data_IF_367703601378
#
_entry.id   IF_367703601378
#
_cell.length_a   1.000
_cell.length_b   1.000
_cell.length_c   1.000
_cell.angle_alpha   90.00
_cell.angle_beta   90.00
_cell.angle_gamma   90.00
#
_symmetry.space_group_name_H-M   'P 1'
#
loop_
_entity.id
_entity.type
_entity.pdbx_description
1 polymer ?
#
# COMPACT_ATOMS: atom_id res chain seq x y z
N UNK A 1 6.16 6.52 -22.49
CA UNK A 1 7.32 6.11 -21.54
C UNK A 1 6.93 6.01 -20.40
N UNK A 2 5.93 7.45 -20.13
CA UNK A 2 5.53 7.36 -18.92
C UNK A 2 4.69 5.79 -18.63
N UNK A 3 3.45 5.42 -19.46
CA UNK A 3 3.37 4.10 -19.43
C UNK A 3 4.17 3.00 -19.02
N UNK A 4 5.45 3.21 -19.82
CA UNK A 4 6.55 1.83 -18.90
C UNK A 4 7.21 2.05 -17.66
N UNK A 5 7.04 3.12 -17.20
CA UNK A 5 7.28 3.70 -15.94
C UNK A 5 6.66 2.73 -14.96
N UNK A 6 5.29 3.18 -15.36
CA UNK A 6 4.13 2.76 -14.55
C UNK A 6 3.68 0.89 -14.77
N UNK A 7 4.10 0.71 -15.60
CA UNK A 7 4.08 -1.11 -16.07
C UNK A 7 5.52 -1.58 -15.46
N UNK A 8 6.53 -1.02 -15.36
CA UNK A 8 7.57 -1.47 -14.77
C UNK A 8 7.18 -1.43 -13.15
N UNK A 9 6.56 -0.47 -12.67
CA UNK A 9 6.39 -0.04 -10.90
C UNK A 9 5.73 -1.07 -10.81
N UNK A 10 4.00 -1.76 -11.51
CA UNK A 10 3.34 -2.50 -11.21
C UNK A 10 3.95 -4.22 -11.00
N UNK A 11 4.62 -4.34 -11.91
CA UNK A 11 5.37 -5.74 -12.09
C UNK A 11 6.05 -5.15 -10.77
N UNK A 12 7.37 -4.66 -10.68
CA UNK A 12 8.10 -4.59 -9.11
C UNK A 12 6.55 -4.69 -8.20
N UNK A 13 5.80 -4.19 -8.05
CA UNK A 13 5.11 -4.20 -6.97
C UNK A 13 4.35 -5.59 -6.19
N UNK A 14 4.27 -6.14 -7.60
CA UNK A 14 3.48 -7.68 -7.91
C UNK A 14 4.75 -8.86 -7.26
N UNK A 15 6.08 -8.68 -7.80
CA UNK A 15 7.20 -8.60 -7.28
C UNK A 15 7.33 -9.24 -5.50
N UNK A 16 7.25 -7.82 -5.57
CA UNK A 16 7.41 -7.66 -4.23
C UNK A 16 6.05 -8.38 -3.01
N UNK A 17 4.94 -8.26 -3.49
CA UNK A 17 3.72 -8.85 -2.87
C UNK A 17 4.14 -10.40 -2.93
N UNK A 18 4.55 -10.72 -4.08
CA UNK A 18 5.19 -12.97 -4.23
C UNK A 18 6.24 -12.80 -3.32
N UNK A 19 6.83 -11.96 -3.16
CA UNK A 19 8.06 -11.97 -2.20
C UNK A 19 7.75 -11.87 -0.62
N UNK A 20 6.25 -11.02 -0.54
CA UNK A 20 5.55 -11.02 0.67
C UNK A 20 5.06 -12.40 1.23
N UNK A 21 4.54 -12.70 0.19
CA UNK A 21 3.60 -14.11 0.27
C UNK A 21 4.63 -15.20 0.73
N UNK A 22 5.35 -15.39 0.03
CA UNK A 22 6.80 -16.89 0.47
C UNK A 22 7.41 -16.27 1.94
N UNK A 23 7.04 -14.56 2.31
CA UNK A 23 7.41 -14.69 3.44
C UNK A 23 6.86 -15.70 4.76
N UNK A 24 5.20 -16.06 4.32
CA UNK A 24 4.81 -16.37 4.91
C UNK A 24 4.19 -15.85 6.43
N UNK A 25 3.35 -16.50 7.50
CA UNK A 25 2.52 -15.72 8.05
C UNK A 25 1.40 -14.87 8.25
N UNK A 26 0.69 -14.18 9.14
CA UNK A 26 0.16 -12.83 8.63
C UNK A 26 0.21 -11.54 8.26
N UNK A 27 1.67 -10.98 8.87
CA UNK A 27 2.31 -9.94 8.12
C UNK A 27 2.25 -10.27 6.62
N UNK A 28 3.34 -11.43 6.48
CA UNK A 28 3.94 -11.54 5.04
C UNK A 28 2.17 -11.65 3.87
N UNK A 29 1.16 -12.13 4.49
CA UNK A 29 -0.16 -12.34 3.60
C UNK A 29 -0.98 -11.09 3.30
N UNK A 30 -0.86 -10.39 4.48
CA UNK A 30 -1.53 -8.88 4.27
C UNK A 30 -1.00 -8.03 3.54
N UNK A 31 0.59 -8.19 3.31
CA UNK A 31 1.83 -7.07 3.08
C UNK A 31 1.62 -7.80 1.44
N UNK A 32 1.07 -9.08 1.17
CA UNK A 32 0.76 -9.63 0.01
C UNK A 32 -0.09 -8.98 -0.80
N UNK A 33 -1.36 -9.25 -0.06
CA UNK A 33 -2.41 -8.57 -0.63
C UNK A 33 -2.53 -6.86 -1.21
N UNK A 34 -2.09 -6.02 -0.01
CA UNK A 34 -1.86 -4.93 -0.49
C UNK A 34 -1.05 -4.43 -1.44
N UNK A 35 0.08 -5.47 -1.57
CA UNK A 35 1.11 -5.70 -2.95
C UNK A 35 0.30 -5.52 -3.69
N UNK A 36 -0.66 -6.76 -4.08
CA UNK A 36 -1.83 -6.85 -5.60
C UNK A 36 -2.30 -5.94 -5.77
N UNK A 37 -3.02 -5.26 -4.50
CA UNK A 37 -4.31 -4.19 -4.70
C UNK A 37 -3.21 -2.85 -5.70
N UNK A 38 -1.96 -2.24 -4.63
CA UNK A 38 -0.97 -1.60 -5.95
C UNK A 38 -0.81 -1.62 -6.90
N UNK A 39 -0.18 -3.16 -7.36
CA UNK A 39 0.36 -3.58 -8.67
C UNK A 39 -1.33 -3.38 -9.38
N UNK A 40 -2.47 -3.73 -9.24
CA UNK A 40 -3.60 -3.88 -9.57
C UNK A 40 -3.76 -2.07 -10.17
N UNK A 41 -3.77 -1.14 -9.29
CA UNK A 41 -3.41 0.34 -9.32
C UNK A 41 -2.65 0.66 -10.85
N UNK A 42 -0.98 0.22 -10.46
CA UNK A 42 -0.64 1.04 -11.00
C UNK A 42 -0.71 0.14 -12.58
N UNK A 43 -1.05 -0.94 -13.10
CA UNK A 43 -0.98 -1.65 -14.24
C UNK A 43 -2.17 -1.38 -15.02
N UNK A 44 -3.45 -0.69 -14.42
CA UNK A 44 -4.61 -0.14 -15.02
C UNK A 44 -4.48 0.84 -15.43
N UNK A 45 -3.16 1.94 -14.74
CA UNK A 45 -3.09 3.11 -15.12
C UNK A 45 -2.13 2.95 -16.81
N UNK A 46 -1.30 2.19 -16.75
CA UNK A 46 -0.03 1.60 -17.82
C UNK A 46 -0.90 1.31 -18.92
N UNK A 47 -1.86 0.57 -18.62
CA UNK A 47 -2.37 -0.25 -20.24
C UNK A 47 -3.26 0.70 -20.49
N UNK A 48 -4.09 1.90 -19.42
CA UNK A 48 -4.87 2.52 -20.22
C UNK A 48 -4.97 3.40 -21.95
N UNK A 49 -3.96 3.44 -22.21
CA UNK A 49 -3.65 3.78 -23.52
C UNK A 49 -4.02 3.21 -24.69
N UNK A 50 -3.55 1.75 -24.26
CA UNK A 50 -3.84 0.64 -24.86
C UNK A 50 -5.40 0.12 -25.09
N UNK A 51 -6.00 0.47 -24.25
CA UNK A 51 -7.43 -0.18 -23.76
C UNK A 51 -7.93 1.24 -24.82
N UNK A 52 -7.59 2.18 -24.65
CA UNK A 52 -8.45 2.93 -24.91
C UNK A 52 -10.14 3.61 -24.19
N UNK A 53 -10.09 4.68 -24.57
CA UNK A 53 -11.79 5.23 -24.17
C UNK A 53 -12.98 4.45 -23.90
N UNK A 54 -14.05 3.75 -22.82
CA UNK A 54 -14.91 3.18 -23.06
C UNK A 54 -15.03 2.39 -21.78
N UNK A 55 -16.15 1.87 -21.71
CA UNK A 55 -16.30 0.77 -20.62
C UNK A 55 -15.74 0.17 -19.83
N UNK A 56 -14.74 -1.23 -20.93
CA UNK A 56 -13.30 -1.72 -20.23
C UNK A 56 -12.66 -0.70 -19.16
N UNK A 57 -11.99 0.13 -20.21
CA UNK A 57 -11.12 0.84 -18.88
C UNK A 57 -11.72 1.73 -17.91
N UNK A 58 -12.89 2.35 -18.12
CA UNK A 58 -14.07 2.42 -16.70
C UNK A 58 -14.17 2.01 -15.99
N UNK A 59 -14.81 1.15 -16.37
CA UNK A 59 -14.48 -0.32 -15.27
C UNK A 59 -13.67 -0.56 -14.47
N UNK A 60 -12.61 -0.59 -15.16
CA UNK A 60 -11.32 -0.82 -14.37
C UNK A 60 -10.39 0.35 -13.37
N UNK A 61 -11.01 1.03 -13.67
CA UNK A 61 -10.34 2.34 -13.26
C UNK A 61 -11.78 2.77 -11.96
N UNK A 62 -12.79 2.22 -12.04
CA UNK A 62 -13.92 2.16 -11.15
C UNK A 62 -13.64 1.53 -9.62
N UNK A 63 -12.79 -0.01 -10.08
CA UNK A 63 -12.16 -0.90 -9.52
C UNK A 63 -10.82 -0.52 -8.77
N UNK A 64 -10.25 0.47 -9.69
CA UNK A 64 -9.05 1.16 -8.50
C UNK A 64 -9.86 2.01 -7.31
N UNK A 65 -10.83 3.12 -7.80
CA UNK A 65 -10.68 3.34 -6.62
C UNK A 65 -11.85 2.93 -5.11
N UNK A 66 -12.33 1.61 -5.56
CA UNK A 66 -12.86 1.10 -5.04
C UNK A 66 -11.90 0.10 -3.70
N UNK A 67 -10.30 -0.69 -4.72
CA UNK A 67 -9.36 -1.22 -3.98
C UNK A 67 -8.79 -0.49 -3.23
N UNK A 68 -8.91 1.35 -3.65
CA UNK A 68 -7.78 2.04 -2.67
C UNK A 68 -8.61 2.42 -1.62
N UNK A 69 -10.06 3.02 -1.66
CA UNK A 69 -11.11 2.77 -0.90
C UNK A 69 -10.36 1.70 0.51
N UNK A 70 -11.04 0.81 0.00
CA UNK A 70 -11.21 -0.61 1.27
C UNK A 70 -9.77 -0.96 1.36
N UNK A 71 -8.62 -1.17 1.07
CA UNK A 71 -7.40 -1.76 0.94
C UNK A 71 -6.15 -0.88 1.42
N UNK A 72 -6.30 0.39 0.86
CA UNK A 72 -5.04 1.03 1.67
C UNK A 72 -5.23 1.11 3.19
N UNK A 73 -6.41 1.30 3.92
CA UNK A 73 -6.22 1.04 5.14
C UNK A 73 -5.47 -0.14 5.92
N UNK A 74 -5.13 -0.90 5.13
CA UNK A 74 -4.94 -2.44 5.08
C UNK A 74 -3.04 -1.81 5.73
N UNK A 75 -2.43 -0.97 5.03
CA UNK A 75 -1.02 -0.72 5.55
C UNK A 75 -0.84 -0.73 6.75
N UNK A 76 -1.86 0.28 7.85
CA UNK A 76 -1.44 0.11 9.14
C UNK A 76 -2.17 -1.27 9.91
N UNK A 77 -2.76 -2.31 9.06
CA UNK A 77 -2.64 -3.66 9.59
C UNK A 77 -1.11 -3.81 9.39
N UNK A 78 -0.56 -3.94 8.38
CA UNK A 78 0.70 -4.49 7.66
C UNK A 78 1.88 -4.32 8.93
N UNK A 79 1.63 -2.48 9.02
CA UNK A 79 2.91 -2.16 9.89
C UNK A 79 2.56 -2.94 11.70
N UNK A 80 1.01 -2.65 12.08
CA UNK A 80 1.02 -3.43 13.28
C UNK A 80 1.45 -4.66 13.77
N UNK A 81 1.24 -5.53 12.56
CA UNK A 81 1.43 -6.81 12.84
C UNK A 81 3.04 -7.01 13.27
N UNK A 82 3.84 -6.30 12.32
CA UNK A 82 5.46 -6.15 12.72
C UNK A 82 5.79 -5.86 14.00
N UNK A 83 5.18 -5.20 14.74
CA UNK A 83 4.99 -4.74 16.33
C UNK A 83 5.30 -5.70 16.82
N UNK A 84 5.03 -6.95 16.37
CA UNK A 84 5.12 -7.97 17.50
C UNK A 84 3.66 -8.77 17.55
N UNK A 85 3.17 -10.41 18.17
CA UNK A 85 2.08 -10.89 17.95
C UNK A 85 1.51 -10.63 19.34
N UNK A 86 1.30 -9.17 19.89
CA UNK A 86 -0.21 -8.58 20.83
C UNK A 86 -1.17 -8.94 20.21
N UNK A 87 -2.21 -9.48 20.58
CA UNK A 87 -3.84 -9.77 19.85
C UNK A 87 -4.38 -8.63 20.08
N UNK A 88 -3.88 -7.36 21.12
CA UNK A 88 -4.67 -6.50 21.56
C UNK A 88 -4.04 -5.30 20.32
N UNK A 89 -3.05 -5.33 19.94
CA UNK A 89 -2.58 -4.58 18.86
C UNK A 89 -3.01 -5.05 17.43
N UNK A 90 -3.17 -6.23 17.26
CA UNK A 90 -3.62 -6.24 16.01
C UNK A 90 -4.93 -5.94 16.10
N UNK A 91 -6.37 -6.22 16.91
CA UNK A 91 -7.43 -6.32 16.96
C UNK A 91 -7.59 -4.41 16.64
N UNK A 92 -6.86 -3.89 17.97
CA UNK A 92 -6.97 -2.20 17.36
C UNK A 92 -6.84 -1.74 15.81
N UNK A 93 -6.00 -2.55 15.31
CA UNK A 93 -5.14 -2.14 13.86
C UNK A 93 -6.41 -2.85 12.98
N UNK A 94 -7.05 -3.57 13.54
CA UNK A 94 -8.13 -4.19 12.57
C UNK A 94 -9.31 -3.23 12.23
N UNK A 95 -9.94 -2.82 13.52
CA UNK A 95 -11.15 -1.88 13.61
C UNK A 95 -10.72 -0.24 13.59
N UNK A 96 -9.57 -0.24 13.36
CA UNK A 96 -8.84 1.00 12.66
C UNK A 96 -9.06 0.80 10.91
N UNK A 97 -8.36 -0.15 10.51
CA UNK A 97 -8.66 -0.14 9.33
C UNK A 97 -10.07 -0.51 8.40
N UNK A 98 -10.96 -1.37 9.24
CA UNK A 98 -11.90 -1.39 9.16
C UNK A 98 -12.98 -0.31 8.81
N UNK A 99 -12.72 0.88 10.16
CA UNK A 99 -13.47 2.31 9.71
C UNK A 99 -13.02 3.23 9.03
N UNK A 100 -11.49 3.11 8.66
CA UNK A 100 -11.13 4.04 7.64
C UNK A 100 -11.77 3.70 5.85
N UNK A 101 -11.77 1.97 6.10
CA UNK A 101 -12.29 1.60 5.13
C UNK A 101 -13.77 2.40 4.93
N UNK A 102 -14.90 1.91 5.83
CA UNK A 102 -15.67 2.51 5.88
C UNK A 102 -16.22 3.51 5.11
N UNK A 103 -14.86 4.52 6.02
CA UNK A 103 -14.87 6.25 6.01
C UNK A 103 -14.31 6.21 4.01
N UNK A 104 -13.75 5.73 3.65
CA UNK A 104 -12.98 5.83 2.54
C UNK A 104 -14.50 5.31 1.27
N UNK A 105 -14.49 4.11 1.09
CA UNK A 105 -16.17 3.71 0.93
C UNK A 105 -16.93 5.09 0.77
N UNK A 106 -17.63 5.44 1.68
CA UNK A 106 -18.82 6.05 2.07
C UNK A 106 -18.78 7.39 1.25
N UNK A 107 -17.44 8.17 1.48
CA UNK A 107 -16.91 9.49 0.74
C UNK A 107 -16.27 9.73 -0.48
N UNK A 108 -16.03 8.39 -1.30
CA UNK A 108 -15.28 8.03 -2.34
C UNK A 108 -16.33 7.61 -3.53
N UNK A 109 -17.19 6.62 -2.86
CA UNK A 109 -17.68 5.79 -4.30
C UNK A 109 -19.53 6.70 -4.30
N UNK A 110 -20.00 7.45 -3.34
CA UNK A 110 -21.58 7.92 -3.79
C UNK A 110 -21.68 8.44 -5.08
N UNK A 111 -20.45 9.52 -5.15
CA UNK A 111 -20.28 10.90 -5.73
C UNK A 111 -19.90 10.12 -6.98
N UNK A 112 -18.80 9.41 -7.00
CA UNK A 112 -17.87 9.03 -7.98
C UNK A 112 -18.58 9.03 -9.38
N UNK A 113 -17.86 10.27 -10.07
CA UNK A 113 -18.02 10.50 -11.46
C UNK A 113 -16.93 10.27 -12.32
N UNK A 114 -16.56 9.05 -12.86
CA UNK A 114 -15.79 9.14 -13.52
C UNK A 114 -15.63 9.48 -15.18
N UNK A 115 -14.46 10.55 -15.45
CA UNK A 115 -14.00 10.90 -16.97
C UNK A 115 -12.68 10.70 -17.23
N UNK A 116 -12.67 10.19 -18.45
CA UNK A 116 -11.30 10.22 -19.10
C UNK A 116 -10.09 11.25 -19.20
N UNK A 117 -8.98 11.29 -18.82
CA UNK A 117 -8.50 11.91 -18.19
C UNK A 117 -6.62 11.81 -18.82
N UNK A 118 -6.16 12.18 -20.18
CA UNK A 118 -4.74 12.14 -20.37
C UNK A 118 -3.90 12.69 -19.85
N UNK A 119 -2.60 12.34 -19.87
CA UNK A 119 -1.39 12.62 -19.18
C UNK A 119 -0.54 12.18 -19.64
N UNK A 120 0.45 12.57 -20.11
CA UNK A 120 1.93 12.39 -21.35
C UNK A 120 1.06 11.37 -22.03
N UNK A 121 1.28 9.81 -22.42
CA UNK A 121 0.87 8.70 -23.27
C UNK A 121 0.42 7.59 -22.16
N UNK A 122 -0.24 8.43 -20.94
CA UNK A 122 -1.47 7.10 -20.34
C UNK A 122 -2.87 7.98 -20.79
N UNK A 123 -3.75 7.11 -20.23
CA UNK A 123 -5.10 7.22 -20.41
C UNK A 123 -5.52 6.61 -18.84
N UNK A 124 -6.41 7.35 -18.20
CA UNK A 124 -7.29 6.94 -16.91
C UNK A 124 -8.59 7.43 -17.01
N UNK A 125 -9.46 6.59 -16.29
CA UNK A 125 -10.76 7.30 -15.46
C UNK A 125 -10.11 8.07 -14.19
N UNK A 126 -10.38 9.13 -14.11
CA UNK A 126 -10.26 10.27 -12.85
C UNK A 126 -11.98 10.68 -12.28
N UNK A 127 -11.85 11.05 -11.06
CA UNK A 127 -13.01 11.61 -10.66
C UNK A 127 -13.09 12.82 -11.10
N UNK A 128 -14.24 13.30 -11.35
CA UNK A 128 -14.48 14.98 -12.56
C UNK A 128 -15.60 15.20 -10.69
N UNK A 129 -16.25 14.57 -9.90
CA UNK A 129 -16.61 15.45 -9.01
C UNK A 129 -15.94 16.05 -7.40
N UNK A 130 -16.86 16.59 -6.55
CA UNK A 130 -16.09 17.18 -5.57
C UNK A 130 -15.95 16.39 -4.77
N UNK A 131 -14.76 15.49 -4.99
CA UNK A 131 -14.29 14.46 -3.61
C UNK A 131 -13.19 14.87 -3.43
N UNK A 132 -13.49 15.42 -2.12
CA UNK A 132 -12.59 16.09 -0.76
C UNK A 132 -11.57 15.40 -0.95
N UNK A 133 -10.75 16.23 -0.13
CA UNK A 133 -9.22 15.59 0.47
C UNK A 133 -9.51 13.74 0.28
N UNK A 134 -9.11 12.82 -0.05
CA UNK A 134 -8.93 11.29 0.14
C UNK A 134 -8.58 11.41 1.62
N UNK A 135 -8.77 11.57 2.84
CA UNK A 135 -9.06 11.76 4.46
C UNK A 135 -8.26 10.16 5.04
N UNK A 136 -9.17 9.25 4.43
CA UNK A 136 -8.91 7.72 4.88
C UNK A 136 -7.57 7.51 4.44
N UNK A 137 -7.38 7.36 3.61
CA UNK A 137 -5.92 7.39 2.87
C UNK A 137 -4.68 8.18 3.61
N UNK A 138 -5.11 9.02 3.60
CA UNK A 138 -4.10 10.06 4.53
C UNK A 138 -3.55 9.49 5.77
N UNK A 139 -4.82 9.57 6.63
CA UNK A 139 -4.82 8.97 7.93
C UNK A 139 -4.14 7.60 8.21
N UNK A 140 -4.25 6.91 6.93
CA UNK A 140 -3.45 5.66 6.71
C UNK A 140 -1.98 5.75 6.94
N UNK A 141 -1.22 6.57 5.92
CA UNK A 141 0.00 6.47 5.86
C UNK A 141 0.38 7.20 6.97
N UNK A 142 -0.66 8.64 7.62
CA UNK A 142 0.36 9.06 8.87
C UNK A 142 0.06 7.92 9.98
N UNK A 143 -0.85 6.99 10.06
CA UNK A 143 -0.85 5.92 10.90
C UNK A 143 0.35 4.77 10.74
N UNK A 144 0.43 4.64 9.63
CA UNK A 144 1.38 3.73 9.36
C UNK A 144 2.89 4.62 9.44
N UNK A 145 3.20 5.80 9.45
CA UNK A 145 4.32 6.42 9.41
C UNK A 145 4.87 6.32 11.27
N UNK A 146 3.69 6.66 11.78
CA UNK A 146 4.18 6.70 13.36
C UNK A 146 4.33 5.32 13.60
N UNK A 147 3.17 3.68 13.88
CA UNK A 147 3.80 2.66 13.56
C UNK A 147 5.22 1.71 12.82
N UNK A 148 5.48 3.13 12.03
CA UNK A 148 7.00 3.18 11.47
C UNK A 148 8.42 3.57 12.50
N UNK A 149 7.89 4.56 12.95
CA UNK A 149 8.72 5.45 14.02
C UNK A 149 8.80 4.91 15.59
N UNK A 150 7.96 4.06 15.90
CA UNK A 150 7.34 2.84 16.79
C UNK A 150 8.64 1.95 16.41
N UNK A 151 8.69 1.11 15.49
CA UNK A 151 9.18 -0.10 14.94
C UNK A 151 10.63 0.60 14.96
N UNK A 152 11.07 1.56 14.42
CA UNK A 152 12.30 1.91 14.69
C UNK A 152 12.69 2.47 15.74
N UNK A 153 12.27 2.71 17.14
CA UNK A 153 12.75 3.47 18.13
C UNK A 153 12.99 1.93 19.10
N UNK A 154 11.92 0.88 18.61
CA UNK A 154 11.72 -0.03 19.66
C UNK A 154 12.61 -1.37 19.01
N UNK A 155 13.00 -1.31 17.91
CA UNK A 155 13.38 -2.59 17.24
C UNK A 155 14.41 -2.25 15.98
N UNK A 156 14.63 -0.74 16.15
CA UNK A 156 15.79 -0.25 14.71
C UNK A 156 15.83 -0.28 13.65
N UNK A 157 14.07 -0.85 13.38
CA UNK A 157 13.95 -1.20 12.22
C UNK A 157 13.31 -0.10 11.11
N UNK A 158 13.78 0.95 10.76
CA UNK A 158 13.78 2.57 9.88
C UNK A 158 13.12 2.04 8.45
N UNK A 159 12.53 0.96 7.84
CA UNK A 159 12.26 0.53 6.42
C UNK A 159 10.51 1.23 6.63
N UNK A 160 9.78 0.98 7.65
CA UNK A 160 8.18 1.24 7.56
C UNK A 160 8.56 3.04 7.63
N UNK A 161 8.99 3.36 8.37
CA UNK A 161 8.95 4.61 8.69
C UNK A 161 9.38 5.40 7.24
N UNK A 162 10.62 5.32 6.75
CA UNK A 162 11.11 5.65 5.18
C UNK A 162 10.10 5.58 4.36
N UNK A 163 9.55 4.30 3.96
CA UNK A 163 8.21 4.17 3.30
C UNK A 163 7.09 4.64 3.81
N UNK A 164 6.54 4.92 4.35
CA UNK A 164 5.60 5.88 4.52
C UNK A 164 5.92 7.39 4.59
N UNK A 165 6.66 8.01 4.75
CA UNK A 165 7.53 8.80 4.58
C UNK A 165 7.69 8.93 3.39
N UNK A 166 8.09 8.27 1.99
CA UNK A 166 8.29 8.41 0.76
C UNK A 166 6.64 8.30 0.01
N UNK A 167 5.80 7.40 0.71
CA UNK A 167 4.54 7.67 -0.18
C UNK A 167 3.58 9.19 0.49
N UNK A 168 4.54 9.57 1.25
CA UNK A 168 3.50 10.36 1.74
C UNK A 168 3.82 11.58 0.74
N UNK A 169 5.48 11.68 0.85
CA UNK A 169 5.85 12.98 0.13
C UNK A 169 5.50 13.25 -1.11
N UNK A 170 5.84 11.47 -2.24
CA UNK A 170 5.42 11.46 -3.60
C UNK A 170 3.33 11.66 -3.76
N UNK A 171 2.80 11.36 -2.95
CA UNK A 171 1.33 11.63 -2.49
C UNK A 171 0.93 13.52 -2.79
N UNK A 172 1.67 13.43 -1.96
CA UNK A 172 1.89 15.67 -1.92
C UNK A 172 2.27 15.95 -3.52
N UNK A 173 2.55 15.71 -4.15
CA UNK A 173 3.51 16.18 -5.27
C UNK A 173 2.92 15.28 -6.47
N UNK A 174 1.70 14.17 -6.24
CA UNK A 174 1.04 13.20 -7.21
C UNK A 174 0.05 14.08 -8.16
N UNK A 175 -0.88 15.19 -7.61
CA UNK A 175 -1.14 16.06 -8.03
C UNK A 175 -0.92 16.81 -9.41
N UNK A 176 0.67 16.97 -9.12
CA UNK A 176 0.89 17.05 -10.47
C UNK A 176 1.91 16.57 -11.73
N UNK A 177 2.71 15.58 -11.04
CA UNK A 177 3.19 13.96 -11.51
C UNK A 177 2.31 13.27 -11.00
N UNK A 178 1.73 12.46 -11.64
CA UNK A 178 0.44 11.62 -11.10
C UNK A 178 1.45 9.94 -10.47
N UNK A 179 2.46 9.52 -11.56
CA UNK A 179 3.35 8.69 -11.33
C UNK A 179 4.12 8.57 -10.11
N UNK A 180 4.22 9.84 -9.86
CA UNK A 180 4.99 9.80 -8.18
C UNK A 180 4.13 8.95 -7.17
N UNK A 181 2.78 9.22 -7.62
CA UNK A 181 1.83 8.31 -6.27
C UNK A 181 2.33 6.75 -6.04
N UNK A 182 1.83 5.94 -7.56
CA UNK A 182 2.51 4.81 -7.37
C UNK A 182 3.75 4.05 -7.36
N UNK A 183 4.97 5.31 -7.50
CA UNK A 183 5.92 5.20 -7.08
C UNK A 183 6.56 5.24 -5.54
N UNK A 184 5.34 6.03 -4.61
CA UNK A 184 5.55 6.44 -3.61
C UNK A 184 5.23 5.23 -3.08
N UNK A 185 4.26 4.30 -3.53
CA UNK A 185 3.19 3.42 -3.11
C UNK A 185 4.45 1.89 -3.29
N UNK A 186 5.19 1.53 -3.64
CA UNK A 186 5.99 0.65 -4.39
C UNK A 186 7.05 0.71 -3.30
N UNK A 187 7.50 2.27 -2.95
CA UNK A 187 8.93 2.30 -1.77
C UNK A 187 8.32 1.62 -0.50
N UNK A 188 6.78 2.44 -0.23
CA UNK A 188 5.88 2.05 1.01
C UNK A 188 6.44 0.33 1.09
N UNK A 189 6.17 -0.18 0.10
CA UNK A 189 5.51 -2.01 -0.39
C UNK A 189 7.08 -2.18 -0.14
N UNK A 190 8.19 -1.86 -0.86
CA UNK A 190 9.74 -2.72 0.13
C UNK A 190 9.88 -1.90 1.22
N UNK A 191 9.59 -1.00 2.06
CA UNK A 191 9.62 -0.89 3.35
C UNK A 191 8.85 -2.02 4.00
N UNK A 192 7.58 -2.32 4.20
CA UNK A 192 7.31 -3.03 5.00
C UNK A 192 8.07 -4.34 4.46
N UNK A 193 8.39 -4.87 3.46
CA UNK A 193 9.26 -6.15 3.09
C UNK A 193 10.27 -6.45 3.68
N UNK A 194 11.44 -5.25 3.71
CA UNK A 194 12.27 -5.33 4.28
C UNK A 194 12.49 -4.91 5.66
N UNK A 195 11.57 -5.03 6.24
CA UNK A 195 10.50 -4.98 7.78
C UNK A 195 10.29 -6.34 8.18
N UNK A 196 9.50 -6.97 7.04
CA UNK A 196 9.08 -7.86 7.32
C UNK A 196 10.38 -9.33 7.49
N UNK A 197 11.23 -8.85 6.49
CA UNK A 197 12.64 -9.60 6.52
C UNK A 197 13.49 -9.24 7.80
N UNK A 198 13.75 -8.25 7.92
CA UNK A 198 14.75 -7.85 9.11
C UNK A 198 14.01 -8.74 10.68
N UNK A 199 12.63 -8.54 10.71
CA UNK A 199 12.01 -9.25 12.27
C UNK A 199 12.52 -10.43 12.40
N UNK A 200 12.22 -11.22 11.09
CA UNK A 200 12.70 -12.51 10.94
C UNK A 200 13.73 -13.41 11.52
N UNK A 201 15.02 -12.24 10.70
CA UNK A 201 16.17 -12.60 10.89
C UNK A 201 16.96 -12.79 12.89
N UNK A 202 15.91 -11.85 13.06
CA UNK A 202 15.60 -11.59 14.88
C UNK A 202 14.83 -12.86 15.90
N UNK A 203 13.86 -13.37 14.88
CA UNK A 203 13.53 -14.39 15.93
C UNK A 203 13.85 -15.57 15.39
N UNK A 204 14.86 -15.80 14.51
CA UNK A 204 15.42 -17.13 13.88
C UNK A 204 16.82 -16.99 14.85
N UNK A 205 17.55 -16.04 15.24
CA UNK A 205 18.82 -15.87 15.75
C UNK A 205 18.78 -16.12 17.60
N UNK A 206 17.86 -16.75 18.09
CA UNK A 206 17.80 -16.97 19.20
C UNK A 206 19.16 -18.10 19.55
N UNK A 207 20.08 -17.92 20.62
CA UNK A 207 20.70 -18.96 21.34
C UNK A 207 20.12 -20.29 21.50
N UNK A 208 20.47 -21.43 20.26
CA UNK A 208 20.50 -22.55 20.63
C UNK A 208 21.28 -22.81 21.95
N UNK A 209 20.06 -23.07 23.14
CA UNK A 209 20.25 -23.78 24.65
C UNK A 209 21.30 -24.86 24.61
N UNK A 210 22.63 -24.90 24.50
CA UNK A 210 23.21 -26.21 24.63
C UNK A 210 22.33 -26.82 25.26
N UNK A 211 22.34 -28.06 25.11
CA UNK A 211 21.46 -29.39 26.19
C UNK A 211 22.37 -29.21 27.31
N UNK A 212 22.21 -28.89 28.81
CA UNK A 212 22.55 -28.99 30.03
C UNK A 212 22.57 -30.39 30.08
N UNK A 213 23.57 -31.09 30.05
CA UNK A 213 23.50 -32.79 30.22
C UNK A 213 23.86 -33.00 32.01
N UNK A 214 23.28 -33.67 32.50
CA UNK A 214 23.55 -34.01 33.91
C UNK A 214 24.88 -34.45 34.50
#
# INVERSE_FOLDING_TARGET
MISTVLALTGVLQLLLALAAFRGGGGPGLWTGVLGCALAYDSLVVATGAVLGEGAPLESLNAGRFVAHAVLAPLAVVCGALLLGPGRRTARWAWVCAAALSVLGVSTTLPGLRLEPRSWADTLRYTDAGDAGAPVAAVVSILGLLVIGVVLWKRHSVPWVALGALAVFVASAVAFKVPPLGNLGEALMLAGLLAALRDRRVDTGSGPVRAPVTP
#
